data_IF_147273194676
#
_entry.id   IF_147273194676
#
_cell.length_a   1.000
_cell.length_b   1.000
_cell.length_c   1.000
_cell.angle_alpha   90.00
_cell.angle_beta   90.00
_cell.angle_gamma   90.00
#
_symmetry.space_group_name_H-M   'P 1'
#
loop_
_entity.id
_entity.type
_entity.pdbx_description
1 polymer ?
#
# COMPACT_ATOMS: atom_id res chain seq x y z
N UNK A 1 -5.62 11.60 21.35
CA UNK A 1 -4.23 11.94 21.46
C UNK A 1 -3.52 13.06 21.09
N UNK A 2 -2.18 13.54 21.24
CA UNK A 2 -1.77 14.79 20.59
C UNK A 2 -1.23 14.34 18.94
N UNK A 3 -1.14 15.23 18.09
CA UNK A 3 -0.71 14.88 16.64
C UNK A 3 0.65 14.58 17.02
N UNK A 4 1.78 15.24 17.71
CA UNK A 4 2.81 14.52 18.11
C UNK A 4 2.53 13.58 18.08
N UNK A 5 2.50 12.25 19.02
CA UNK A 5 2.34 11.13 19.14
C UNK A 5 2.23 9.95 18.42
N UNK A 6 1.23 10.71 17.24
CA UNK A 6 0.94 9.96 15.59
C UNK A 6 2.07 10.11 14.82
N UNK A 7 3.33 11.07 15.24
CA UNK A 7 4.89 10.87 14.07
C UNK A 7 5.27 10.22 14.96
N UNK A 8 5.13 9.79 16.34
CA UNK A 8 5.84 8.84 17.14
C UNK A 8 5.47 7.42 17.35
N UNK A 9 4.75 7.44 16.92
CA UNK A 9 3.99 6.11 16.41
C UNK A 9 4.38 4.96 15.38
N UNK A 10 5.06 4.13 15.32
CA UNK A 10 6.47 3.47 14.36
C UNK A 10 5.40 2.32 13.22
N UNK A 11 4.17 2.28 13.63
CA UNK A 11 3.41 1.58 12.87
C UNK A 11 2.83 2.60 12.12
N UNK A 12 2.36 3.92 12.65
CA UNK A 12 1.78 5.06 11.52
C UNK A 12 3.07 5.39 10.40
N UNK A 13 4.31 5.32 10.70
CA UNK A 13 5.18 6.08 10.32
C UNK A 13 5.69 5.34 9.30
N UNK A 14 5.77 3.85 9.18
CA UNK A 14 6.14 2.87 8.51
C UNK A 14 5.15 2.62 7.66
N UNK A 15 3.56 2.34 7.85
CA UNK A 15 2.66 2.78 6.54
C UNK A 15 2.32 3.77 5.62
N UNK A 16 2.95 4.95 6.05
CA UNK A 16 2.91 6.06 5.63
C UNK A 16 4.08 5.99 4.47
N UNK A 17 5.16 5.66 4.80
CA UNK A 17 6.77 5.16 4.39
C UNK A 17 5.55 3.88 2.87
N UNK A 18 5.14 2.87 3.39
CA UNK A 18 4.71 1.85 2.44
C UNK A 18 3.78 2.56 1.31
N UNK A 19 2.96 4.06 1.57
CA UNK A 19 1.99 4.39 0.66
C UNK A 19 2.56 5.35 -0.34
N UNK A 20 3.77 6.22 0.45
CA UNK A 20 4.63 6.76 -0.82
C UNK A 20 5.50 6.20 -1.50
N UNK A 21 5.56 4.74 -0.81
CA UNK A 21 6.55 3.73 -2.13
C UNK A 21 5.82 3.40 -2.98
N UNK A 22 4.54 3.47 -3.19
CA UNK A 22 3.15 3.01 -3.30
C UNK A 22 3.11 4.31 -4.27
N UNK A 23 2.54 5.09 -4.08
CA UNK A 23 2.80 6.24 -5.01
C UNK A 23 3.94 6.64 -6.16
N UNK A 24 5.21 7.07 -5.42
CA UNK A 24 6.34 6.66 -6.08
C UNK A 24 6.36 5.44 -7.06
N UNK A 25 6.01 4.13 -7.08
CA UNK A 25 5.48 3.11 -7.90
C UNK A 25 4.50 3.52 -8.98
N UNK A 26 3.53 4.07 -8.81
CA UNK A 26 2.50 4.48 -9.64
C UNK A 26 3.16 5.55 -10.52
N UNK A 27 3.65 6.91 -9.88
CA UNK A 27 3.99 7.81 -10.77
C UNK A 27 4.94 7.25 -11.75
N UNK A 28 6.09 6.29 -11.34
CA UNK A 28 7.19 5.59 -12.51
C UNK A 28 6.00 5.12 -13.99
N UNK A 29 4.88 4.51 -13.34
CA UNK A 29 3.85 3.84 -14.69
C UNK A 29 3.49 5.13 -15.39
N UNK A 30 2.85 6.43 -14.38
CA UNK A 30 2.13 7.07 -14.95
C UNK A 30 2.65 8.38 -16.05
N UNK A 31 4.72 8.63 -15.56
CA UNK A 31 5.14 9.42 -16.80
C UNK A 31 5.78 8.63 -17.83
N UNK A 32 6.29 7.22 -17.90
CA UNK A 32 7.17 6.34 -18.53
C UNK A 32 8.14 6.46 -18.45
N UNK A 33 8.43 7.05 -17.49
CA UNK A 33 10.19 7.79 -17.70
C UNK A 33 10.79 7.09 -15.97
N UNK A 34 11.65 6.85 -16.07
CA UNK A 34 13.43 6.94 -16.93
C UNK A 34 13.05 5.34 -17.70
N UNK A 35 13.72 4.96 -18.71
CA UNK A 35 13.84 3.94 -19.66
C UNK A 35 13.64 2.88 -18.78
N UNK A 36 13.70 2.38 -17.49
CA UNK A 36 14.12 1.44 -16.68
C UNK A 36 12.37 1.61 -15.48
N UNK A 37 11.30 2.58 -16.10
CA UNK A 37 10.56 2.40 -15.22
C UNK A 37 9.69 1.36 -14.97
N UNK A 38 9.66 -0.01 -15.65
CA UNK A 38 8.76 -1.17 -15.12
C UNK A 38 9.85 -1.80 -14.02
N UNK A 39 11.01 -1.41 -14.20
CA UNK A 39 12.38 -2.14 -13.00
C UNK A 39 11.71 -1.50 -12.17
N UNK A 40 11.79 0.24 -11.38
CA UNK A 40 11.36 1.02 -10.69
C UNK A 40 9.56 0.73 -9.95
N UNK A 41 9.21 0.51 -11.27
CA UNK A 41 7.91 0.40 -10.68
C UNK A 41 7.51 -1.23 -10.08
N UNK A 42 8.26 -2.21 -10.48
CA UNK A 42 8.35 -3.31 -9.60
C UNK A 42 8.55 -3.17 -8.10
N UNK A 43 9.97 -2.83 -8.61
CA UNK A 43 11.04 -2.15 -7.27
C UNK A 43 10.29 -1.78 -5.94
N UNK A 44 9.52 -0.29 -6.44
CA UNK A 44 8.77 0.59 -5.60
C UNK A 44 8.06 -0.63 -4.95
N UNK A 45 7.10 -1.24 -5.60
CA UNK A 45 5.86 -1.89 -5.65
C UNK A 45 5.90 -2.47 -4.14
N UNK A 46 7.04 -3.86 -4.28
CA UNK A 46 7.93 -4.65 -3.70
C UNK A 46 8.29 -4.15 -2.41
N UNK A 47 8.98 -2.93 -2.56
CA UNK A 47 9.16 -2.34 -1.33
C UNK A 47 8.23 -1.71 -0.57
N UNK A 48 7.54 -1.21 -1.21
CA UNK A 48 6.21 -0.41 0.05
C UNK A 48 5.26 -1.82 0.34
N UNK A 49 5.33 -3.45 -0.22
CA UNK A 49 4.36 -3.99 0.53
C UNK A 49 5.22 -4.35 1.43
N UNK A 50 6.94 -5.20 1.32
CA UNK A 50 7.44 -5.39 2.45
C UNK A 50 7.38 -4.22 3.37
N UNK A 51 7.72 -3.57 3.19
CA UNK A 51 7.36 -2.08 4.36
C UNK A 51 6.04 -2.29 5.31
N UNK A 52 4.90 -2.74 4.07
CA UNK A 52 3.53 -2.64 4.84
C UNK A 52 3.44 -3.90 5.57
N UNK A 53 3.78 -4.80 5.48
CA UNK A 53 4.06 -6.12 6.11
C UNK A 53 5.19 -5.69 7.14
N UNK A 54 5.89 -5.31 7.06
CA UNK A 54 6.81 -4.90 8.84
C UNK A 54 5.85 -3.91 9.35
N UNK A 55 4.85 -2.56 9.00
CA UNK A 55 4.09 -2.10 9.71
C UNK A 55 3.06 -3.01 10.41
N UNK A 56 2.60 -3.76 9.68
CA UNK A 56 1.87 -5.01 10.36
C UNK A 56 2.46 -5.49 11.50
N UNK A 57 3.33 -6.21 11.74
CA UNK A 57 4.38 -6.53 12.92
C UNK A 57 4.63 -5.81 13.82
N UNK A 58 4.90 -4.13 13.55
CA UNK A 58 5.39 -3.52 14.44
C UNK A 58 4.05 -3.11 15.18
N UNK A 59 2.86 -3.39 14.74
CA UNK A 59 1.52 -2.98 15.46
C UNK A 59 1.52 -3.82 17.06
N UNK A 60 2.63 -5.04 16.88
CA UNK A 60 2.52 -5.87 18.19
C UNK A 60 1.18 -6.23 19.07
N UNK A 61 0.75 -6.44 18.58
CA UNK A 61 -0.78 -7.59 19.50
C UNK A 61 -1.81 -6.27 19.86
N UNK A 62 -1.93 -4.81 19.41
CA UNK A 62 -2.47 -3.94 19.61
C UNK A 62 -4.02 -4.01 19.58
N UNK A 63 -4.88 -4.53 20.49
CA UNK A 63 -6.32 -4.41 20.53
C UNK A 63 -6.88 -3.36 19.03
N UNK A 64 -6.62 -3.73 18.16
CA UNK A 64 -7.18 -2.16 16.59
C UNK A 64 -8.38 -2.39 16.78
N UNK A 65 -9.43 -1.05 16.94
CA UNK A 65 -10.17 -1.38 16.29
C UNK A 65 -10.76 -2.39 15.03
N UNK A 66 -11.84 -3.13 15.14
CA UNK A 66 -11.47 -4.39 14.44
C UNK A 66 -11.96 -4.04 13.14
N UNK A 67 -12.24 -3.22 12.66
CA UNK A 67 -12.60 -2.49 11.50
C UNK A 67 -11.61 -1.99 10.65
N UNK A 68 -10.63 -1.05 10.79
CA UNK A 68 -9.60 -0.08 10.68
C UNK A 68 -8.50 -1.51 10.18
N UNK A 69 -8.47 -2.42 11.55
CA UNK A 69 -8.05 -3.29 11.50
C UNK A 69 -7.51 -4.90 10.10
N UNK A 70 -9.06 -5.11 10.43
CA UNK A 70 -9.59 -5.80 9.37
C UNK A 70 -9.31 -5.15 7.88
N UNK A 71 -9.75 -4.22 7.68
CA UNK A 71 -9.81 -3.21 6.56
C UNK A 71 -8.18 -3.44 6.08
N UNK A 72 -7.09 -3.14 7.02
CA UNK A 72 -5.42 -2.81 6.66
C UNK A 72 -4.94 -4.07 6.46
N UNK A 73 -5.55 -5.26 7.09
CA UNK A 73 -5.19 -6.60 6.18
C UNK A 73 -5.50 -7.17 5.24
N UNK A 74 -7.04 -7.17 4.71
CA UNK A 74 -7.38 -6.92 3.63
C UNK A 74 -6.29 -6.54 2.33
N UNK A 75 -5.99 -5.16 2.75
CA UNK A 75 -5.22 -4.45 1.73
C UNK A 75 -4.34 -4.95 1.95
N UNK A 76 -3.46 -5.08 3.12
CA UNK A 76 -1.66 -5.70 2.22
C UNK A 76 -2.25 -7.03 1.24
N UNK A 77 -3.19 -8.20 2.07
CA UNK A 77 -3.24 -9.17 1.26
C UNK A 77 -3.77 -9.06 0.05
N UNK A 78 -4.49 -7.82 -0.42
CA UNK A 78 -4.76 -7.64 -2.12
C UNK A 78 -3.67 -6.83 -2.78
N UNK A 79 -2.62 -5.97 -2.36
CA UNK A 79 -1.48 -5.57 -2.88
C UNK A 79 -0.84 -6.58 -3.18
N UNK A 80 -0.88 -7.63 -2.14
CA UNK A 80 0.05 -9.10 -2.73
C UNK A 80 -0.22 -9.91 -3.78
N UNK A 81 -1.87 -10.23 -3.83
CA UNK A 81 -2.53 -10.60 -4.97
C UNK A 81 -2.34 -9.94 -6.40
N UNK A 82 -2.28 -8.41 -6.40
CA UNK A 82 -1.94 -7.26 -7.13
C UNK A 82 -0.91 -7.73 -7.98
N UNK A 83 0.07 -7.54 -7.27
CA UNK A 83 1.18 -7.47 -7.88
C UNK A 83 1.82 -8.99 -8.67
N UNK A 84 0.79 -9.67 -7.63
CA UNK A 84 0.71 -11.49 -8.48
C UNK A 84 0.61 -11.31 -9.73
N UNK A 85 -0.47 -10.29 -9.97
CA UNK A 85 -1.80 -10.18 -10.88
C UNK A 85 -0.74 -9.27 -12.17
N UNK A 86 0.00 -8.25 -11.91
CA UNK A 86 0.70 -7.52 -12.10
C UNK A 86 1.75 -8.01 -13.17
N UNK A 87 2.67 -9.21 -12.33
CA UNK A 87 3.58 -10.35 -12.72
C UNK A 87 3.23 -11.28 -13.83
N UNK A 88 1.74 -11.47 -13.33
CA UNK A 88 1.17 -12.80 -15.06
C UNK A 88 1.02 -11.49 -15.85
N UNK A 89 0.65 -10.59 -16.08
CA UNK A 89 0.23 -9.62 -16.68
C UNK A 89 1.14 -9.65 -17.80
N UNK A 90 2.63 -9.39 -17.34
CA UNK A 90 3.68 -9.04 -17.84
C UNK A 90 4.44 -10.28 -18.54
N UNK A 91 4.09 -11.50 -17.79
CA UNK A 91 4.45 -12.33 -18.45
C UNK A 91 3.74 -13.27 -19.57
N UNK A 92 2.75 -13.26 -19.24
CA UNK A 92 1.39 -13.67 -20.23
C UNK A 92 1.45 -12.33 -21.75
N UNK A 93 1.84 -11.18 -21.55
CA UNK A 93 1.88 -10.25 -22.12
C UNK A 93 -0.07 -9.95 -22.66
N UNK A 94 -0.85 -10.27 -21.40
CA UNK A 94 -2.24 -9.91 -21.87
C UNK A 94 -2.97 -8.87 -21.18
N UNK A 95 -3.49 -8.29 -22.71
CA UNK A 95 -4.25 -6.91 -22.32
C UNK A 95 -4.88 -6.46 -21.47
N UNK A 96 -6.14 -7.80 -21.45
CA UNK A 96 -7.34 -7.89 -20.17
C UNK A 96 -6.67 -7.92 -18.76
N UNK A 97 -5.45 -8.89 -18.39
CA UNK A 97 -4.98 -9.07 -17.44
C UNK A 97 -4.45 -7.85 -16.84
N UNK A 98 -3.45 -6.81 -17.55
CA UNK A 98 -3.43 -5.86 -17.28
C UNK A 98 -3.67 -4.61 -16.83
N UNK A 99 -5.28 -4.93 -17.63
CA UNK A 99 -6.75 -4.03 -17.14
C UNK A 99 -7.13 -3.94 -15.82
N UNK A 100 -7.24 -5.18 -15.70
CA UNK A 100 -7.31 -6.20 -14.22
C UNK A 100 -6.45 -5.27 -13.46
N UNK A 101 -5.45 -5.74 -13.34
CA UNK A 101 -4.34 -5.34 -12.66
C UNK A 101 -4.44 -3.67 -12.42
N UNK A 102 -4.26 -2.90 -13.56
CA UNK A 102 -4.72 -1.49 -13.27
C UNK A 102 -5.77 -1.34 -12.47
N UNK A 103 -6.69 -1.69 -12.76
CA UNK A 103 -8.37 -0.90 -12.50
C UNK A 103 -7.93 -1.15 -10.20
N UNK A 104 -7.63 -2.70 -9.97
CA UNK A 104 -7.55 -3.38 -8.69
C UNK A 104 -6.28 -2.47 -8.14
N UNK A 105 -5.48 -1.76 -8.58
CA UNK A 105 -4.39 -1.35 -8.01
C UNK A 105 -4.81 -0.11 -7.88
N UNK A 106 -5.37 0.54 -8.79
CA UNK A 106 -6.45 2.37 -8.17
C UNK A 106 -7.56 2.05 -6.43
N UNK A 107 -8.00 0.85 -6.93
CA UNK A 107 -9.42 0.59 -6.32
C UNK A 107 -8.62 0.78 -4.78
N UNK A 108 -7.51 -0.58 -4.47
CA UNK A 108 -6.73 -0.51 -3.34
C UNK A 108 -5.99 0.43 -2.97
N UNK A 109 -5.32 0.77 -3.91
CA UNK A 109 -4.37 2.28 -3.95
C UNK A 109 -5.57 3.44 -2.79
N UNK A 110 -6.76 3.77 -3.37
CA UNK A 110 -7.98 4.54 -2.79
C UNK A 110 -8.42 4.10 -1.07
N UNK A 111 -8.47 2.95 -1.13
CA UNK A 111 -8.64 2.18 -0.04
C UNK A 111 -7.73 2.37 0.97
N UNK A 112 -6.71 2.07 0.90
CA UNK A 112 -5.23 2.67 1.78
C UNK A 112 -5.01 4.20 1.70
N UNK A 113 -5.07 4.71 0.69
CA UNK A 113 -5.50 6.33 1.28
C UNK A 113 -6.67 6.90 2.44
N UNK A 114 -7.54 5.98 2.09
CA UNK A 114 -8.50 5.99 3.10
C UNK A 114 -8.54 5.90 4.27
N UNK A 115 -7.69 4.65 4.58
CA UNK A 115 -7.43 3.33 5.81
C UNK A 115 -6.50 4.34 6.81
N UNK A 116 -5.66 5.45 5.87
CA UNK A 116 -4.60 6.30 6.49
C UNK A 116 -5.05 7.14 7.53
N UNK A 117 -6.42 7.64 6.68
CA UNK A 117 -7.33 8.91 7.46
C UNK A 117 -8.26 8.48 8.37
N UNK A 118 -8.51 7.24 8.40
CA UNK A 118 -9.30 6.65 9.40
C UNK A 118 -8.74 5.99 10.36
N UNK A 119 -7.22 5.89 10.48
CA UNK A 119 -5.93 5.42 11.29
C UNK A 119 -6.05 6.70 12.08
N UNK A 120 -5.31 8.00 11.25
CA UNK A 120 -5.36 9.04 11.78
C UNK A 120 -6.60 9.92 12.62
N UNK A 121 -7.54 9.60 12.25
CA UNK A 121 -8.81 9.78 13.25
C UNK A 121 -9.36 8.90 13.93
N UNK A 122 -9.01 7.65 13.78
CA UNK A 122 -9.05 6.53 15.10
C UNK A 122 -8.40 6.94 16.36
N UNK A 123 -6.81 7.38 16.15
CA UNK A 123 -5.74 7.68 17.05
C UNK A 123 -5.97 8.99 17.49
N UNK A 124 -6.61 9.85 16.76
CA UNK A 124 -6.85 11.14 17.39
C UNK A 124 -8.19 11.47 18.32
N UNK A 125 -9.14 10.38 18.18
CA UNK A 125 -10.44 10.36 19.04
C UNK A 125 -10.55 9.52 19.64
N UNK A 126 -10.03 8.18 19.94
CA UNK A 126 -9.83 7.42 21.03
C UNK A 126 -8.58 6.82 21.38
#
# INVERSE_FOLDING_TARGET
>A
MAIVDLILFPHFVVMLIAIILFSVSISMVALHKPKNWLLLHKFFASLGLLTGIIALILLGGLVLEILHGILGLVSIISFTAIIVIGLVAIYKKDKNVRKIHIWLSRIIYILSLFLIVLGIVTFLFF
#
